data_IF_794857804460
#
_entry.id   IF_794857804460
#
_cell.length_a   1.000
_cell.length_b   1.000
_cell.length_c   1.000
_cell.angle_alpha   90.00
_cell.angle_beta   90.00
_cell.angle_gamma   90.00
#
_symmetry.space_group_name_H-M   'P 1'
#
loop_
_entity.id
_entity.type
_entity.pdbx_description
1 polymer ?
#
# COMPACT_ATOMS: atom_id res chain seq x y z
N UNK A 1 -49.68 26.72 -80.17
CA UNK A 1 -49.48 27.57 -79.81
C UNK A 1 -47.88 27.83 -79.22
N UNK A 2 -47.28 28.57 -80.38
CA UNK A 2 -45.63 27.97 -80.26
C UNK A 2 -45.01 28.84 -79.17
N UNK A 3 -44.38 27.84 -78.28
CA UNK A 3 -43.02 28.94 -77.90
C UNK A 3 -41.87 28.15 -78.03
N UNK A 4 -41.00 29.62 -78.30
CA UNK A 4 -39.78 30.02 -79.12
C UNK A 4 -38.46 30.31 -77.79
N UNK A 5 -37.44 29.19 -77.57
CA UNK A 5 -36.62 28.93 -77.22
C UNK A 5 -35.45 30.00 -78.13
N UNK A 6 -34.67 30.66 -76.73
CA UNK A 6 -33.79 31.54 -76.83
C UNK A 6 -32.37 31.16 -76.26
N UNK A 7 -31.86 30.63 -76.88
CA UNK A 7 -30.12 29.89 -76.52
C UNK A 7 -29.15 31.34 -76.11
N UNK A 8 -28.88 31.08 -75.11
CA UNK A 8 -28.08 32.57 -74.56
C UNK A 8 -26.43 31.41 -74.64
N UNK A 9 -25.77 31.86 -75.74
CA UNK A 9 -24.43 31.42 -75.55
C UNK A 9 -23.48 32.08 -74.09
N UNK A 10 -23.02 31.90 -73.26
CA UNK A 10 -22.32 31.77 -72.33
C UNK A 10 -20.60 31.73 -72.72
N UNK A 11 -19.82 32.46 -72.98
CA UNK A 11 -18.76 32.80 -73.35
C UNK A 11 -17.56 33.15 -71.90
N UNK A 12 -16.88 31.14 -71.52
CA UNK A 12 -15.99 31.41 -70.35
C UNK A 12 -15.06 31.23 -70.68
N UNK A 13 -14.37 32.59 -70.71
CA UNK A 13 -13.06 32.96 -70.40
C UNK A 13 -12.16 32.36 -69.13
N UNK A 14 -10.98 31.31 -69.44
CA UNK A 14 -10.89 30.58 -68.66
C UNK A 14 -8.93 31.27 -68.28
N UNK A 15 -8.94 32.05 -66.99
CA UNK A 15 -7.72 32.38 -66.29
C UNK A 15 -7.07 31.46 -65.67
N UNK A 16 -5.72 31.18 -66.14
CA UNK A 16 -4.46 29.96 -65.25
C UNK A 16 -5.16 30.79 -64.26
N UNK A 17 -5.42 29.64 -63.56
CA UNK A 17 -5.01 29.56 -61.82
C UNK A 17 -3.54 29.11 -61.69
N UNK A 18 -2.57 29.87 -61.19
CA UNK A 18 -1.30 29.64 -60.04
C UNK A 18 -1.64 29.12 -59.16
N UNK A 19 -1.23 27.42 -58.67
CA UNK A 19 -1.44 26.54 -57.92
C UNK A 19 -0.91 27.38 -56.84
N UNK A 20 -1.29 27.83 -55.47
CA UNK A 20 -0.50 27.72 -54.46
C UNK A 20 -0.79 26.67 -53.60
N UNK A 21 0.30 26.26 -53.43
CA UNK A 21 0.70 24.62 -52.71
C UNK A 21 0.98 25.55 -51.23
N UNK A 22 0.23 24.70 -50.42
CA UNK A 22 0.40 25.27 -49.43
C UNK A 22 1.60 24.30 -48.62
N UNK A 23 2.43 24.81 -48.01
CA UNK A 23 4.05 24.59 -47.33
C UNK A 23 3.26 24.50 -46.19
N UNK A 24 2.89 22.35 -46.06
CA UNK A 24 2.57 22.09 -44.32
C UNK A 24 4.19 22.04 -43.90
N UNK A 25 4.57 23.32 -43.05
CA UNK A 25 5.36 23.58 -41.94
C UNK A 25 4.93 22.71 -41.04
N UNK A 26 5.87 21.64 -41.01
CA UNK A 26 5.91 20.76 -39.55
C UNK A 26 5.72 21.87 -38.52
N UNK A 27 4.81 21.92 -37.89
CA UNK A 27 5.36 22.47 -36.39
C UNK A 27 5.75 21.13 -35.56
N UNK A 28 6.96 21.60 -35.34
CA UNK A 28 7.67 20.64 -34.73
C UNK A 28 7.04 20.51 -33.18
N UNK A 29 6.01 20.19 -32.52
CA UNK A 29 5.42 20.33 -31.30
C UNK A 29 7.20 20.01 -30.44
N UNK A 30 7.82 21.08 -29.70
CA UNK A 30 8.37 20.79 -28.82
C UNK A 30 7.86 19.68 -27.70
N UNK A 31 8.28 18.35 -27.96
CA UNK A 31 7.64 17.72 -26.62
C UNK A 31 8.32 18.29 -25.60
N UNK A 32 7.87 19.31 -24.53
CA UNK A 32 8.11 19.53 -23.69
C UNK A 32 8.34 18.01 -22.66
N UNK A 33 9.53 17.58 -22.19
CA UNK A 33 9.81 16.71 -21.43
C UNK A 33 9.03 16.72 -20.05
N UNK A 34 8.31 15.74 -19.82
CA UNK A 34 7.51 15.87 -18.38
C UNK A 34 8.42 15.66 -17.29
N UNK A 35 8.90 16.63 -16.99
CA UNK A 35 9.77 16.75 -15.68
C UNK A 35 9.27 15.31 -14.51
N UNK A 36 10.26 14.43 -14.49
CA UNK A 36 9.57 12.99 -14.44
C UNK A 36 9.95 13.22 -12.77
N UNK A 37 9.46 12.69 -11.91
CA UNK A 37 9.66 12.73 -10.06
C UNK A 37 10.72 12.55 -9.80
N UNK A 38 11.15 11.78 -8.81
CA UNK A 38 12.73 11.46 -8.19
C UNK A 38 11.97 10.80 -7.01
N UNK A 39 13.06 9.37 -7.00
CA UNK A 39 12.16 8.18 -5.94
C UNK A 39 13.65 8.05 -5.49
N UNK A 40 13.78 8.08 -3.98
CA UNK A 40 15.13 7.64 -3.46
C UNK A 40 14.75 6.18 -2.70
N UNK A 41 15.25 5.02 -3.31
CA UNK A 41 14.91 3.69 -2.89
C UNK A 41 16.00 3.17 -1.94
N UNK A 42 15.67 3.17 -0.73
CA UNK A 42 16.41 2.75 -0.01
C UNK A 42 16.16 1.29 0.48
N UNK A 43 17.28 0.05 0.34
CA UNK A 43 17.08 -1.25 0.30
C UNK A 43 18.20 -1.94 1.58
N UNK A 44 18.61 -1.25 2.47
CA UNK A 44 19.84 -1.22 3.09
C UNK A 44 18.88 -2.17 4.35
N UNK A 45 19.72 -3.69 4.62
CA UNK A 45 19.66 -4.57 6.01
C UNK A 45 20.31 -3.89 6.58
N UNK A 46 20.21 -4.10 7.78
CA UNK A 46 21.33 -4.17 9.10
C UNK A 46 20.66 -4.93 10.31
N UNK A 47 19.46 -5.46 9.66
CA UNK A 47 18.74 -7.13 10.03
C UNK A 47 18.85 -8.17 9.57
N UNK A 48 17.43 -8.65 9.27
CA UNK A 48 17.52 -9.67 8.37
C UNK A 48 17.81 -9.25 6.97
N UNK A 49 18.10 -9.81 6.25
CA UNK A 49 18.53 -9.41 4.64
C UNK A 49 17.61 -10.24 3.25
N UNK A 50 16.38 -9.74 3.05
CA UNK A 50 15.73 -10.35 2.03
C UNK A 50 16.33 -10.80 1.12
N UNK A 51 15.93 -12.06 0.28
CA UNK A 51 16.35 -12.26 -1.46
C UNK A 51 16.01 -10.93 -2.02
N UNK A 52 14.76 -10.58 -2.42
CA UNK A 52 14.49 -9.37 -3.50
C UNK A 52 15.43 -8.26 -2.88
N UNK A 53 16.22 -7.87 -1.77
CA UNK A 53 16.97 -6.36 -1.55
C UNK A 53 18.67 -6.72 -1.55
N UNK A 54 19.17 -8.56 -1.66
CA UNK A 54 19.81 -9.16 -1.85
C UNK A 54 20.65 -8.95 -3.45
N UNK A 55 21.71 -7.91 -3.77
CA UNK A 55 22.44 -7.75 -4.81
C UNK A 55 23.10 -9.12 -5.49
N UNK A 56 23.18 -9.82 -4.25
CA UNK A 56 24.30 -11.34 -4.99
C UNK A 56 25.25 -11.24 -6.27
N UNK A 57 26.11 -9.86 -6.21
CA UNK A 57 27.08 -9.23 -6.65
C UNK A 57 26.68 -8.74 -7.98
N UNK A 58 25.68 -8.47 -8.21
CA UNK A 58 24.96 -7.21 -9.51
C UNK A 58 24.61 -6.04 -9.03
N UNK A 59 24.88 -4.93 -9.92
CA UNK A 59 24.45 -3.74 -9.55
C UNK A 59 23.11 -3.62 -8.98
N UNK A 60 21.84 -4.17 -9.47
CA UNK A 60 20.65 -3.75 -8.57
C UNK A 60 20.05 -5.43 -8.24
N UNK A 61 19.36 -5.18 -6.77
CA UNK A 61 19.03 -5.99 -6.28
C UNK A 61 17.36 -6.88 -6.97
N UNK A 62 16.50 -7.57 -7.01
CA UNK A 62 15.57 -8.46 -7.65
C UNK A 62 14.73 -7.26 -7.50
N UNK A 63 13.70 -6.38 -6.20
CA UNK A 63 13.27 -4.92 -6.28
C UNK A 63 13.51 -4.11 -6.54
N UNK A 64 14.95 -3.64 -6.65
CA UNK A 64 15.78 -2.06 -7.15
C UNK A 64 15.19 -2.64 -8.69
N UNK A 65 15.31 -3.97 -8.99
CA UNK A 65 15.46 -3.94 -10.77
C UNK A 65 14.22 -3.45 -11.58
N UNK A 66 13.05 -4.17 -10.50
CA UNK A 66 11.53 -4.14 -10.48
C UNK A 66 10.87 -2.39 -10.34
N UNK A 67 11.39 -1.65 -9.76
CA UNK A 67 11.59 -0.39 -9.64
C UNK A 67 11.91 0.62 -10.71
N UNK A 68 13.32 0.34 -10.83
CA UNK A 68 13.91 0.78 -12.36
C UNK A 68 13.11 0.64 -13.18
N UNK A 69 11.92 -0.51 -13.73
CA UNK A 69 10.97 -0.74 -14.46
C UNK A 69 10.04 -0.13 -14.64
N UNK A 70 9.46 -0.49 -13.56
CA UNK A 70 8.11 0.51 -12.87
C UNK A 70 8.38 1.92 -13.33
N UNK A 71 9.31 2.67 -13.25
CA UNK A 71 10.07 4.34 -13.43
C UNK A 71 10.08 4.61 -14.88
N UNK A 72 10.57 2.76 -15.55
CA UNK A 72 10.86 3.64 -16.57
C UNK A 72 10.13 3.50 -17.76
N UNK A 73 8.94 2.37 -17.52
CA UNK A 73 7.60 1.65 -18.06
C UNK A 73 6.67 3.14 -18.36
N UNK A 74 6.64 3.32 -17.03
CA UNK A 74 5.53 4.46 -16.41
C UNK A 74 5.90 5.95 -17.21
N UNK A 75 6.98 5.92 -17.23
CA UNK A 75 7.24 7.34 -17.75
C UNK A 75 7.29 8.55 -16.66
N UNK A 76 6.86 8.03 -15.70
CA UNK A 76 6.68 8.92 -14.36
C UNK A 76 8.22 9.38 -13.38
N UNK A 77 8.55 8.51 -13.16
CA UNK A 77 9.71 9.01 -12.33
C UNK A 77 11.27 8.03 -12.42
N UNK A 78 11.67 8.37 -12.19
CA UNK A 78 13.34 8.13 -12.06
C UNK A 78 13.48 7.70 -10.66
N UNK A 79 14.39 6.28 -10.17
CA UNK A 79 14.48 5.64 -9.31
C UNK A 79 16.23 6.02 -8.98
N UNK A 80 16.36 6.02 -8.03
CA UNK A 80 17.86 6.21 -7.43
C UNK A 80 17.63 4.99 -5.85
N UNK A 81 18.65 4.05 -6.36
CA UNK A 81 18.75 2.90 -5.80
C UNK A 81 20.08 3.06 -4.73
N UNK A 82 20.00 2.74 -3.36
CA UNK A 82 20.77 2.66 -2.50
C UNK A 82 21.00 1.47 -1.34
N UNK A 83 21.55 1.20 -0.78
CA UNK A 83 22.32 0.21 0.13
C UNK A 83 22.76 1.02 1.20
N UNK A 84 23.34 2.16 1.59
CA UNK A 84 23.62 3.39 2.18
C UNK A 84 22.89 4.52 2.91
N UNK A 85 21.56 3.82 3.91
CA UNK A 85 21.14 4.63 4.61
C UNK A 85 21.30 6.18 4.76
N UNK A 86 22.78 6.36 4.82
CA UNK A 86 23.43 7.81 5.29
C UNK A 86 23.21 8.52 4.32
N UNK A 87 22.91 8.29 3.35
CA UNK A 87 22.61 9.61 2.23
C UNK A 87 21.38 10.15 2.41
N UNK A 88 20.64 9.90 3.67
CA UNK A 88 18.94 10.37 3.61
C UNK A 88 20.07 12.09 4.49
N UNK A 89 19.90 12.30 3.92
CA UNK A 89 20.33 14.06 4.65
C UNK A 89 19.53 15.25 4.19
N UNK A 90 19.28 16.48 4.39
CA UNK A 90 18.87 17.64 4.70
C UNK A 90 19.36 17.96 2.87
N UNK A 91 20.08 17.83 2.30
CA UNK A 91 20.72 18.43 0.81
C UNK A 91 20.00 17.05 0.13
N UNK A 92 20.57 16.17 0.17
CA UNK A 92 19.92 15.54 -0.65
C UNK A 92 18.28 15.27 -1.10
N UNK A 93 17.72 15.36 0.45
CA UNK A 93 16.13 16.11 0.36
C UNK A 93 15.40 16.84 -0.83
N UNK A 94 16.16 17.53 -1.22
CA UNK A 94 16.13 19.57 -1.52
C UNK A 94 15.69 18.44 -2.97
N UNK A 95 15.62 17.03 -3.25
CA UNK A 95 16.38 16.95 -4.82
C UNK A 95 14.95 15.83 -5.22
N UNK A 96 14.50 15.18 -4.58
CA UNK A 96 13.51 14.46 -4.07
C UNK A 96 12.10 14.47 -3.95
N UNK A 97 11.52 13.63 -4.70
CA UNK A 97 9.92 14.30 -4.73
C UNK A 97 9.19 12.88 -3.38
N UNK A 98 9.90 11.27 -3.33
CA UNK A 98 9.44 10.66 -2.33
C UNK A 98 10.48 9.42 -2.06
N UNK A 99 10.97 9.08 -0.68
CA UNK A 99 11.84 8.59 -0.03
C UNK A 99 10.86 7.00 -0.19
N UNK A 100 11.78 5.83 -0.54
CA UNK A 100 10.68 4.74 -0.50
C UNK A 100 12.01 3.33 0.49
N UNK A 101 11.52 3.03 1.85
CA UNK A 101 12.17 2.23 2.10
C UNK A 101 11.80 0.67 2.16
N UNK A 102 12.48 -0.35 1.87
CA UNK A 102 12.69 -1.87 1.96
C UNK A 102 14.21 -2.21 3.11
N UNK A 103 13.50 -1.68 4.21
CA UNK A 103 14.62 -1.88 4.82
C UNK A 103 14.70 -2.76 5.98
N UNK A 104 15.59 -3.36 7.13
CA UNK A 104 15.51 -4.11 8.30
C UNK A 104 16.64 -3.25 9.11
N UNK A 105 16.13 -3.70 10.41
CA UNK A 105 17.21 -2.46 11.46
C UNK A 105 17.34 -1.70 11.89
N UNK A 106 18.61 -1.16 12.21
CA UNK A 106 18.79 0.41 12.83
C UNK A 106 19.57 0.98 11.46
N UNK A 107 19.20 1.73 11.07
CA UNK A 107 20.16 2.21 10.02
C UNK A 107 20.92 3.68 9.97
N UNK A 108 21.64 3.73 9.25
CA UNK A 108 22.49 4.98 9.94
C UNK A 108 22.19 6.14 9.68
N UNK A 109 21.24 6.13 9.97
CA UNK A 109 20.37 7.80 10.28
C UNK A 109 20.02 8.71 11.23
N UNK A 110 20.63 10.00 11.58
CA UNK A 110 21.06 10.51 12.39
C UNK A 110 19.44 10.53 12.87
N UNK A 111 19.36 11.41 14.24
CA UNK A 111 18.30 12.06 14.59
C UNK A 111 17.93 12.81 13.97
N UNK A 112 18.87 13.78 13.94
CA UNK A 112 18.68 15.12 12.96
C UNK A 112 18.50 14.61 11.32
N UNK A 113 18.81 13.83 11.09
CA UNK A 113 18.59 13.64 9.83
C UNK A 113 17.18 13.00 9.20
N UNK A 114 16.58 12.49 10.33
CA UNK A 114 15.28 11.93 10.27
C UNK A 114 14.23 12.83 10.87
N UNK A 115 14.71 13.72 11.64
CA UNK A 115 13.42 14.86 11.75
C UNK A 115 13.82 15.41 10.61
N UNK A 116 14.75 16.00 9.84
CA UNK A 116 14.85 16.08 8.89
C UNK A 116 14.01 15.83 7.56
N UNK A 117 14.04 14.14 7.37
CA UNK A 117 13.05 13.76 6.51
C UNK A 117 11.82 14.01 7.21
N UNK A 118 11.42 13.64 8.44
CA UNK A 118 9.89 13.96 9.02
C UNK A 118 9.22 15.48 8.54
N UNK A 119 9.92 16.38 8.64
CA UNK A 119 9.89 17.87 8.02
C UNK A 119 9.88 18.26 6.69
N UNK A 120 10.40 17.45 6.13
CA UNK A 120 10.52 17.17 4.48
C UNK A 120 9.45 16.36 3.94
N UNK A 121 8.56 15.79 4.41
CA UNK A 121 7.51 14.93 4.35
C UNK A 121 6.32 15.77 4.91
N UNK A 122 6.07 16.27 6.10
CA UNK A 122 5.36 17.46 6.38
C UNK A 122 4.88 18.20 5.54
N UNK A 123 6.23 19.08 4.65
CA UNK A 123 6.07 19.76 3.91
C UNK A 123 5.15 19.43 2.21
N UNK A 124 4.78 17.89 2.17
CA UNK A 124 4.03 17.45 0.77
C UNK A 124 4.69 16.46 -0.09
N UNK A 125 5.78 16.08 0.45
CA UNK A 125 6.62 14.78 -0.36
C UNK A 125 5.95 13.08 0.25
N UNK A 126 6.59 12.30 -0.30
CA UNK A 126 5.50 10.96 -0.51
C UNK A 126 6.60 10.20 0.96
N UNK A 127 6.36 9.54 1.01
CA UNK A 127 7.02 8.10 2.12
C UNK A 127 6.31 6.80 1.48
N UNK A 128 6.85 5.80 0.96
CA UNK A 128 6.89 4.53 0.47
C UNK A 128 7.11 3.75 1.46
N UNK A 129 6.50 2.25 1.62
CA UNK A 129 7.21 1.14 2.62
C UNK A 129 6.59 -0.13 1.83
N UNK A 130 7.88 -0.94 1.55
CA UNK A 130 7.07 -2.16 1.23
C UNK A 130 7.91 -3.32 2.55
N UNK A 131 6.91 -4.13 2.52
CA UNK A 131 7.43 -5.31 3.52
C UNK A 131 8.08 -5.09 5.00
N UNK A 132 9.31 -5.54 4.85
CA UNK A 132 10.13 -5.35 5.80
C UNK A 132 10.42 -3.47 5.96
N UNK A 133 9.77 -2.67 5.88
CA UNK A 133 9.68 -1.27 6.27
C UNK A 133 9.40 -1.15 7.53
N UNK A 134 8.63 -1.82 8.15
CA UNK A 134 8.12 -1.92 9.43
C UNK A 134 8.80 -2.49 10.51
N UNK A 135 10.21 -3.05 9.71
CA UNK A 135 11.30 -4.06 10.76
C UNK A 135 12.25 -3.31 10.70
N UNK A 136 12.10 -1.54 10.66
CA UNK A 136 13.21 -0.71 10.44
C UNK A 136 13.26 0.41 11.58
N UNK A 137 14.17 0.46 12.52
CA UNK A 137 14.04 1.25 13.60
C UNK A 137 13.06 0.94 14.70
N UNK A 138 13.06 -0.41 15.25
CA UNK A 138 12.21 -1.11 16.01
C UNK A 138 11.59 -0.62 17.70
N UNK A 139 13.08 0.42 17.65
CA UNK A 139 12.41 1.08 19.19
C UNK A 139 12.64 2.36 19.08
N UNK A 140 12.31 2.94 17.55
CA UNK A 140 13.20 4.77 17.27
C UNK A 140 10.92 5.00 17.10
N UNK A 141 10.55 5.25 18.26
CA UNK A 141 8.87 5.91 18.04
C UNK A 141 8.87 6.84 16.78
N UNK A 142 9.71 7.68 17.05
CA UNK A 142 9.32 8.27 15.58
C UNK A 142 9.00 8.16 14.38
N UNK A 143 9.64 6.97 13.80
CA UNK A 143 10.04 6.28 12.75
C UNK A 143 8.53 4.74 12.65
N UNK A 144 8.15 4.21 13.99
CA UNK A 144 7.57 2.93 13.92
C UNK A 144 5.90 4.25 13.82
N UNK A 145 6.12 5.23 14.47
CA UNK A 145 4.94 5.91 14.61
C UNK A 145 4.32 6.56 13.29
N UNK A 146 5.34 7.09 12.41
CA UNK A 146 4.98 7.13 11.34
C UNK A 146 4.54 5.89 10.08
N UNK A 147 5.21 5.17 9.95
CA UNK A 147 4.91 3.93 9.48
C UNK A 147 3.61 3.54 9.78
N UNK A 148 3.06 3.44 10.91
CA UNK A 148 2.25 2.71 11.23
C UNK A 148 2.15 1.52 11.82
N UNK A 149 3.86 0.82 12.54
CA UNK A 149 3.52 -0.09 13.04
C UNK A 149 5.41 -0.58 13.12
N UNK A 150 5.22 -2.02 13.84
CA UNK A 150 7.21 -2.30 14.16
C UNK A 150 6.66 -3.69 13.83
N UNK A 151 7.22 -4.56 13.08
CA UNK A 151 7.14 -5.92 13.17
C UNK A 151 7.46 -6.81 14.32
N UNK A 152 6.40 -8.13 14.46
CA UNK A 152 5.91 -8.52 15.51
C UNK A 152 5.66 -10.07 15.11
N UNK A 153 6.53 -10.34 14.11
CA UNK A 153 6.42 -11.70 13.72
C UNK A 153 5.82 -11.71 12.27
N UNK A 154 6.43 -13.43 11.65
CA UNK A 154 5.55 -13.71 10.32
C UNK A 154 5.11 -14.80 10.91
N UNK A 155 3.77 -14.85 10.77
CA UNK A 155 3.02 -16.40 11.20
C UNK A 155 2.59 -16.79 9.92
N UNK A 156 2.89 -16.38 8.84
CA UNK A 156 2.66 -17.11 7.19
C UNK A 156 3.92 -16.77 6.86
N UNK A 157 4.69 -17.69 6.44
CA UNK A 157 6.19 -17.56 5.61
C UNK A 157 6.25 -17.59 4.37
N UNK A 158 7.21 -17.24 3.95
CA UNK A 158 7.45 -17.19 2.36
C UNK A 158 6.93 -17.94 1.60
N UNK A 159 6.48 -19.42 1.98
CA UNK A 159 6.37 -20.64 1.34
C UNK A 159 4.85 -20.63 0.81
N UNK A 160 3.82 -19.73 1.96
CA UNK A 160 2.61 -20.09 2.37
C UNK A 160 1.55 -18.91 1.41
N UNK A 161 0.68 -19.66 0.50
CA UNK A 161 -0.57 -18.87 0.14
C UNK A 161 -1.49 -18.37 0.99
N UNK A 162 -1.56 -17.16 0.92
CA UNK A 162 -2.72 -16.41 2.19
C UNK A 162 -3.61 -16.17 0.80
N UNK A 163 -5.21 -15.65 1.59
CA UNK A 163 -6.10 -15.13 0.88
C UNK A 163 -6.57 -13.55 1.41
N UNK A 164 -6.43 -12.51 0.62
CA UNK A 164 -6.27 -11.24 0.69
C UNK A 164 -7.23 -10.84 0.63
N UNK A 165 -8.21 -9.66 1.52
CA UNK A 165 -9.60 -9.64 1.13
C UNK A 165 -9.09 -7.76 0.86
N UNK A 166 -9.63 -7.18 -0.15
CA UNK A 166 -9.93 -5.77 -0.28
C UNK A 166 -10.78 -5.47 0.56
N UNK A 167 -10.74 -4.13 1.46
CA UNK A 167 -11.62 -3.63 2.31
C UNK A 167 -12.09 -2.21 2.04
N UNK A 168 -11.52 -1.54 0.93
CA UNK A 168 -12.07 -0.69 0.22
C UNK A 168 -11.11 -0.25 -1.25
N UNK A 169 -12.46 -1.05 -1.86
CA UNK A 169 -12.73 -0.90 -3.52
C UNK A 169 -12.94 0.22 -3.77
N UNK A 170 -13.30 1.03 -3.11
CA UNK A 170 -12.99 2.38 -4.27
C UNK A 170 -12.39 2.90 -4.37
N UNK A 171 -10.82 2.88 -3.33
CA UNK A 171 -9.87 3.24 -3.37
C UNK A 171 -9.04 2.94 -5.02
N UNK A 172 -8.18 3.93 -5.28
CA UNK A 172 -7.33 3.96 -6.76
C UNK A 172 -6.48 2.93 -6.29
N UNK A 173 -5.65 3.08 -4.94
CA UNK A 173 -4.79 1.45 -5.53
C UNK A 173 -4.98 0.27 -4.99
N UNK A 174 -6.69 0.01 -4.47
CA UNK A 174 -7.04 -1.09 -4.96
C UNK A 174 -7.44 -1.59 -6.27
N UNK A 175 -7.85 -0.87 -6.81
CA UNK A 175 -8.10 -1.10 -8.47
C UNK A 175 -7.35 -2.26 -9.52
N UNK A 176 -6.04 -2.51 -9.09
CA UNK A 176 -5.26 -3.98 -9.42
C UNK A 176 -5.94 -5.20 -8.99
N UNK A 177 -6.08 -5.55 -7.95
CA UNK A 177 -7.00 -6.70 -7.33
C UNK A 177 -8.20 -6.69 -7.40
N UNK A 178 -8.88 -7.99 -7.43
CA UNK A 178 -10.19 -8.22 -7.06
C UNK A 178 -10.57 -8.24 -5.58
N UNK A 179 -11.61 -8.19 -5.26
CA UNK A 179 -12.09 -7.86 -4.09
C UNK A 179 -11.62 -8.81 -3.25
N UNK A 180 -11.26 -9.75 -3.54
CA UNK A 180 -10.61 -11.03 -2.76
C UNK A 180 -9.55 -11.90 -3.88
N UNK A 181 -8.24 -12.24 -3.67
CA UNK A 181 -6.84 -12.82 -4.34
C UNK A 181 -6.18 -13.47 -3.34
N UNK A 182 -5.78 -14.50 -3.81
CA UNK A 182 -4.13 -15.42 -3.10
C UNK A 182 -3.08 -14.63 -3.46
N UNK A 183 -2.23 -14.96 -2.73
CA UNK A 183 -1.24 -14.58 -2.95
C UNK A 183 -0.05 -15.03 -2.21
N UNK A 184 0.86 -15.83 -2.57
CA UNK A 184 2.16 -16.45 -1.89
C UNK A 184 3.39 -15.36 -1.69
N UNK A 185 3.17 -14.96 -0.35
CA UNK A 185 4.37 -14.28 0.10
C UNK A 185 4.46 -14.37 1.32
N UNK A 186 5.35 -13.91 2.64
CA UNK A 186 5.49 -13.92 3.71
C UNK A 186 4.87 -13.04 3.95
N UNK A 187 3.73 -12.58 5.24
CA UNK A 187 3.14 -11.58 5.97
C UNK A 187 3.76 -11.88 7.36
N UNK A 188 3.60 -10.14 7.37
CA UNK A 188 4.25 -9.84 9.08
C UNK A 188 3.04 -9.58 9.88
N UNK A 189 3.04 -9.85 11.00
CA UNK A 189 1.90 -8.96 11.46
C UNK A 189 2.46 -8.02 12.82
N UNK A 190 2.13 -6.93 13.58
CA UNK A 190 2.30 -5.77 13.91
C UNK A 190 2.32 -5.69 15.44
N UNK A 191 3.26 -4.81 16.07
CA UNK A 191 2.94 -4.23 17.50
C UNK A 191 2.99 -2.59 17.04
N UNK A 192 2.06 -1.65 17.88
CA UNK A 192 2.46 -0.41 17.82
C UNK A 192 1.23 0.07 16.13
N UNK A 193 0.81 -1.03 15.97
CA UNK A 193 0.11 -0.89 14.93
C UNK A 193 -1.13 0.01 15.37
N UNK A 194 -2.02 1.34 15.02
CA UNK A 194 -3.17 2.19 15.39
C UNK A 194 -4.31 2.05 14.53
N UNK A 195 -4.98 1.39 14.26
CA UNK A 195 -6.40 1.65 13.62
C UNK A 195 -6.67 3.18 13.12
N UNK A 196 -6.64 3.78 14.23
CA UNK A 196 -6.67 5.47 14.25
C UNK A 196 -6.08 6.34 13.43
N UNK A 197 -4.90 5.93 13.00
CA UNK A 197 -3.92 6.38 12.41
C UNK A 197 -4.18 6.19 10.93
N UNK A 198 -4.61 5.33 10.14
CA UNK A 198 -4.76 4.68 8.76
C UNK A 198 -5.86 4.64 8.16
N UNK A 199 -5.99 5.01 6.82
CA UNK A 199 -6.73 4.30 6.15
C UNK A 199 -6.61 2.72 5.46
N UNK A 200 -7.22 2.10 5.66
CA UNK A 200 -6.69 0.35 5.55
C UNK A 200 -6.99 -0.04 3.88
N UNK A 201 -6.94 -0.86 3.55
CA UNK A 201 -6.96 -0.67 1.85
C UNK A 201 -7.16 -2.70 1.54
N UNK A 202 -6.29 -3.53 2.24
CA UNK A 202 -5.98 -4.69 2.42
C UNK A 202 -5.61 -5.52 3.73
N UNK A 203 -6.89 -6.13 4.14
CA UNK A 203 -6.56 -7.54 5.02
C UNK A 203 -6.17 -8.84 5.35
N UNK A 204 -5.90 -9.84 5.70
CA UNK A 204 -6.24 -11.13 5.25
C UNK A 204 -7.69 -11.70 5.99
N UNK A 205 -7.94 -12.35 4.61
CA UNK A 205 -9.06 -13.31 5.43
C UNK A 205 -8.55 -14.75 6.19
N UNK A 206 -9.09 -14.47 7.38
CA UNK A 206 -8.82 -14.97 8.12
C UNK A 206 -9.69 -16.66 8.40
N UNK A 207 -10.40 -16.72 7.86
CA UNK A 207 -11.52 -17.95 7.34
C UNK A 207 -11.13 -18.64 6.44
N UNK A 208 -9.95 -17.95 5.48
CA UNK A 208 -9.87 -18.67 4.31
C UNK A 208 -8.22 -18.93 4.49
N UNK A 209 -7.48 -18.53 5.32
CA UNK A 209 -5.85 -18.23 5.78
C UNK A 209 -5.63 -19.70 6.58
N UNK A 210 -4.89 -20.33 6.47
CA UNK A 210 -4.10 -21.16 7.65
C UNK A 210 -4.28 -20.06 9.18
N UNK A 211 -5.36 -20.41 9.57
CA UNK A 211 -5.22 -19.50 11.17
C UNK A 211 -4.41 -20.16 12.19
N UNK A 212 -4.14 -18.40 12.43
CA UNK A 212 -2.82 -18.28 13.25
C UNK A 212 -3.23 -16.67 14.32
N UNK A 213 -2.37 -16.43 14.87
CA UNK A 213 -2.57 -15.25 15.86
C UNK A 213 -1.45 -14.44 15.11
N UNK A 214 -2.33 -12.83 14.54
CA UNK A 214 -3.65 -12.63 15.37
C UNK A 214 -4.24 -12.47 14.86
N UNK A 215 -5.31 -11.94 14.93
CA UNK A 215 -6.72 -11.86 14.58
C UNK A 215 -6.97 -11.21 12.90
N UNK A 216 -6.84 -10.22 13.20
CA UNK A 216 -6.68 -9.20 11.98
C UNK A 216 -5.55 -8.78 11.92
N UNK A 217 -5.14 -8.82 10.44
CA UNK A 217 -3.66 -8.28 9.91
C UNK A 217 -3.93 -7.36 8.81
N UNK A 218 -3.62 -6.38 8.86
CA UNK A 218 -3.55 -5.02 7.65
C UNK A 218 -2.41 -5.75 6.81
N UNK A 219 -3.21 -5.54 5.52
CA UNK A 219 -1.41 -5.89 4.77
C UNK A 219 -1.59 -4.64 3.64
N UNK A 220 -2.39 -3.54 3.53
CA UNK A 220 -2.03 -2.03 2.79
C UNK A 220 -2.61 -1.24 3.67
N UNK A 221 -1.97 0.15 3.76
CA UNK A 221 -2.45 1.09 4.20
C UNK A 221 -2.19 2.21 3.68
N UNK A 222 -2.98 3.21 3.69
CA UNK A 222 -2.45 4.65 3.37
C UNK A 222 -2.66 5.44 4.53
N UNK A 223 -1.81 6.68 4.49
CA UNK A 223 -2.28 7.67 5.42
C UNK A 223 -1.83 9.27 4.86
N UNK A 224 -2.55 10.53 5.38
CA UNK A 224 -1.72 11.26 5.24
C UNK A 224 -0.88 11.83 6.23
N UNK A 225 0.09 12.88 6.58
CA UNK A 225 0.92 12.81 7.42
C UNK A 225 1.70 14.40 7.57
N UNK A 226 0.59 15.17 8.36
CA UNK A 226 0.29 17.00 7.50
C UNK A 226 0.32 17.20 5.73
N UNK A 227 0.84 17.58 5.43
CA UNK A 227 0.67 17.80 3.83
C UNK A 227 1.32 16.74 2.96
N UNK A 228 1.99 15.39 3.66
CA UNK A 228 2.33 14.47 3.20
C UNK A 228 1.69 13.23 2.58
N UNK A 229 2.42 12.24 1.93
CA UNK A 229 1.45 11.03 2.34
C UNK A 229 2.16 9.91 2.47
N UNK A 230 2.05 9.20 2.80
CA UNK A 230 2.47 7.93 3.21
C UNK A 230 1.52 6.21 2.55
N UNK A 231 2.30 5.30 2.00
CA UNK A 231 1.55 4.51 1.19
C UNK A 231 2.65 3.18 1.66
N UNK A 232 1.64 2.04 2.29
CA UNK A 232 2.83 0.85 2.75
C UNK A 232 1.87 -0.57 2.32
N UNK A 233 2.83 -1.51 2.02
CA UNK A 233 2.11 -2.86 1.79
C UNK A 233 3.32 -3.94 2.49
N UNK A 234 2.56 -4.65 3.01
CA UNK A 234 3.36 -5.54 3.67
C UNK A 234 3.80 -6.93 2.45
N UNK A 235 3.30 -6.78 1.17
CA UNK A 235 3.96 -7.86 0.06
C UNK A 235 5.22 -7.33 -0.08
N UNK A 236 5.84 -8.07 -0.69
CA UNK A 236 7.31 -8.25 -0.96
C UNK A 236 8.36 -8.72 -0.26
N UNK A 237 8.25 -9.85 0.25
CA UNK A 237 9.20 -10.12 0.57
C UNK A 237 9.66 -11.57 -0.46
N UNK A 238 9.18 -12.14 -1.11
CA UNK A 238 9.76 -13.42 -2.39
C UNK A 238 10.54 -12.37 -3.38
N UNK A 239 11.10 -12.90 -3.78
CA UNK A 239 11.96 -12.62 -5.38
C UNK A 239 10.77 -12.42 -6.01
N UNK A 240 10.11 -13.56 -6.81
CA UNK A 240 8.28 -13.59 -7.72
C UNK A 240 7.76 -12.28 -7.04
N UNK A 241 7.30 -12.22 -6.17
CA UNK A 241 6.75 -10.83 -6.05
C UNK A 241 6.77 -9.36 -6.75
N UNK A 242 8.26 -9.56 -7.09
CA UNK A 242 8.62 -8.22 -7.88
C UNK A 242 8.34 -8.01 -9.71
N UNK A 243 8.52 -9.63 -9.75
CA UNK A 243 8.08 -10.17 -11.06
C UNK A 243 6.16 -10.06 -11.54
N UNK A 244 6.03 -9.87 -10.27
CA UNK A 244 4.45 -10.30 -10.80
C UNK A 244 3.68 -9.07 -11.40
N UNK A 245 2.84 -9.00 -12.44
CA UNK A 245 2.54 -7.98 -12.86
C UNK A 245 1.55 -7.10 -12.10
N UNK A 246 0.50 -7.85 -11.54
CA UNK A 246 -0.16 -7.14 -10.63
C UNK A 246 0.29 -6.25 -9.66
N UNK A 247 1.58 -6.87 -8.37
CA UNK A 247 1.95 -5.88 -7.94
C UNK A 247 2.38 -5.11 -8.11
N UNK A 248 3.31 -4.97 -9.76
CA UNK A 248 4.42 -3.65 -9.57
C UNK A 248 3.17 -2.78 -10.11
N UNK A 249 1.96 -3.13 -10.76
CA UNK A 249 0.87 -2.24 -11.16
C UNK A 249 0.01 -1.78 -9.40
N UNK A 250 0.04 -2.82 -8.69
CA UNK A 250 -0.22 -1.93 -7.34
C UNK A 250 0.90 -0.96 -6.81
N UNK A 251 1.88 -1.66 -6.82
CA UNK A 251 3.16 -0.29 -6.47
C UNK A 251 3.14 0.46 -7.05
N UNK A 252 2.44 0.82 -8.54
CA UNK A 252 2.87 1.96 -9.10
C UNK A 252 1.63 3.06 -9.18
N UNK A 253 0.53 1.75 -8.52
CA UNK A 253 -0.99 2.76 -8.31
C UNK A 253 -0.61 3.80 -6.59
N UNK A 254 -0.21 2.74 -5.68
CA UNK A 254 0.55 3.34 -4.82
C UNK A 254 1.46 4.76 -4.40
N UNK A 255 2.19 4.73 -5.66
CA UNK A 255 3.20 5.52 -5.98
C UNK A 255 2.25 6.97 -6.36
N UNK A 256 1.49 6.90 -7.37
CA UNK A 256 0.94 7.28 -7.86
C UNK A 256 0.01 8.64 -7.30
N UNK A 257 -0.89 7.62 -5.92
CA UNK A 257 -1.38 8.23 -4.93
C UNK A 257 -0.63 8.70 -3.94
N UNK A 258 0.32 8.26 -3.45
CA UNK A 258 1.32 9.33 -2.58
C UNK A 258 2.02 10.30 -3.29
N UNK A 259 2.28 10.11 -4.36
CA UNK A 259 2.84 11.57 -5.38
C UNK A 259 1.30 12.41 -5.60
N UNK A 260 0.41 12.51 -5.06
CA UNK A 260 -0.70 13.01 -5.61
C UNK A 260 -0.91 13.57 -7.11
N UNK A 261 -1.16 12.11 -7.74
CA UNK A 261 -1.52 12.03 -9.22
C UNK A 261 -2.62 10.98 -9.77
N UNK A 262 -3.29 10.78 -8.11
CA UNK A 262 -3.86 9.79 -8.12
C UNK A 262 -4.84 10.42 -6.73
N UNK A 263 -6.10 10.77 -7.00
CA UNK A 263 -6.56 11.27 -5.32
C UNK A 263 -7.42 9.75 -4.88
N UNK A 264 -7.79 9.72 -4.06
CA UNK A 264 -8.67 8.43 -3.00
C UNK A 264 -8.01 9.17 -1.40
N UNK A 265 -9.58 8.64 -0.64
CA UNK A 265 -9.47 8.99 0.75
C UNK A 265 -8.07 8.19 1.49
N UNK A 266 -8.00 9.36 2.53
CA UNK A 266 -6.45 8.70 3.58
C UNK A 266 -6.93 9.00 4.61
N UNK A 267 -8.30 9.98 5.22
CA UNK A 267 -8.91 9.48 6.58
C UNK A 267 -9.16 8.40 6.87
N UNK A 268 -8.32 7.99 8.16
CA UNK A 268 -8.66 6.94 8.70
C UNK A 268 -9.92 6.49 8.98
N UNK A 269 -10.04 4.99 8.42
CA UNK A 269 -10.97 4.26 8.48
C UNK A 269 -11.30 2.83 10.06
N UNK A 270 -11.46 3.45 11.14
CA UNK A 270 -10.45 2.38 12.13
C UNK A 270 -11.90 1.22 12.20
N UNK A 271 -12.96 1.44 11.72
CA UNK A 271 -14.32 0.94 11.74
C UNK A 271 -14.26 -0.58 10.95
N UNK A 272 -13.20 -0.27 9.90
CA UNK A 272 -12.91 -1.51 8.94
C UNK A 272 -12.03 -2.82 10.13
N UNK A 273 -11.23 -2.19 10.59
CA UNK A 273 -10.15 -3.06 11.28
C UNK A 273 -10.82 -3.34 12.92
N UNK A 274 -11.84 -2.94 12.94
CA UNK A 274 -12.64 -2.78 14.30
C UNK A 274 -13.25 -4.61 13.85
N UNK A 275 -14.19 -4.23 13.03
CA UNK A 275 -15.19 -5.35 12.61
C UNK A 275 -14.29 -6.25 11.98
N UNK A 276 -13.46 -6.38 10.94
CA UNK A 276 -12.16 -7.70 11.11
C UNK A 276 -11.75 -7.99 11.75
N UNK A 277 -11.57 -7.66 12.89
CA UNK A 277 -11.03 -7.82 14.08
C UNK A 277 -11.91 -8.83 15.08
N UNK A 278 -13.18 -8.06 15.33
CA UNK A 278 -14.54 -8.99 15.43
C UNK A 278 -14.73 -10.37 14.93
N UNK A 279 -14.41 -10.13 13.51
CA UNK A 279 -15.04 -10.97 12.53
C UNK A 279 -14.13 -12.18 12.78
N UNK A 280 -12.82 -12.03 12.55
CA UNK A 280 -12.05 -13.07 13.04
C UNK A 280 -11.48 -13.79 13.82
N UNK A 281 -12.04 -12.74 15.30
CA UNK A 281 -12.04 -13.15 16.32
C UNK A 281 -13.18 -14.23 16.66
N UNK A 282 -14.41 -14.09 16.54
CA UNK A 282 -15.29 -14.58 16.53
C UNK A 282 -15.47 -16.10 15.43
N UNK A 283 -14.96 -15.99 14.11
CA UNK A 283 -14.29 -17.25 13.33
C UNK A 283 -13.49 -17.99 14.26
N UNK A 284 -11.99 -17.35 14.53
CA UNK A 284 -11.03 -18.54 15.48
C UNK A 284 -11.23 -19.24 16.73
N UNK A 285 -12.16 -18.17 17.28
CA UNK A 285 -12.77 -18.73 19.09
C UNK A 285 -13.80 -19.78 18.80
N UNK A 286 -14.60 -19.58 17.88
CA UNK A 286 -16.17 -20.22 17.36
C UNK A 286 -15.45 -21.77 17.17
N UNK A 287 -14.45 -21.37 15.61
CA UNK A 287 -14.07 -22.86 15.40
C UNK A 287 -12.84 -23.95 17.00
N UNK A 288 -12.35 -22.83 17.37
CA UNK A 288 -11.55 -23.66 18.58
C UNK A 288 -13.13 -24.04 19.54
N UNK A 289 -13.73 -23.94 19.70
CA UNK A 289 -15.03 -24.21 20.93
C UNK A 289 -15.75 -25.23 20.39
N UNK A 290 -15.98 -25.87 18.79
CA UNK A 290 -16.58 -26.19 18.55
C UNK A 290 -18.34 -25.69 18.00
N UNK A 291 -18.02 -24.06 17.93
CA UNK A 291 -19.11 -23.41 17.46
C UNK A 291 -19.51 -23.11 15.85
N UNK A 292 -20.95 -22.73 16.36
CA UNK A 292 -20.66 -22.03 14.47
C UNK A 292 -20.17 -20.65 14.08
N UNK A 293 -18.86 -21.01 13.73
CA UNK A 293 -17.58 -19.77 13.58
C UNK A 293 -18.13 -18.95 12.57
N UNK A 294 -18.88 -19.54 11.58
CA UNK A 294 -19.43 -18.52 10.52
C UNK A 294 -20.80 -17.22 10.62
N UNK A 295 -22.00 -17.91 11.75
CA UNK A 295 -22.64 -17.45 12.68
C UNK A 295 -21.98 -16.17 13.37
N UNK A 296 -21.26 -16.62 14.52
CA UNK A 296 -20.16 -15.77 15.22
C UNK A 296 -19.76 -14.47 14.68
N UNK A 297 -18.73 -15.28 13.38
CA UNK A 297 -18.10 -13.97 12.73
C UNK A 297 -18.41 -13.15 12.28
N UNK A 298 -20.01 -13.76 11.47
CA UNK A 298 -20.83 -12.25 11.11
C UNK A 298 -21.75 -11.63 12.07
N UNK A 299 -22.16 -12.25 13.12
CA UNK A 299 -22.57 -11.40 14.33
C UNK A 299 -21.65 -10.40 14.82
N UNK A 300 -19.90 -10.64 14.76
CA UNK A 300 -19.52 -10.30 15.37
C UNK A 300 -18.73 -9.06 14.74
N UNK A 301 -18.85 -8.99 13.25
CA UNK A 301 -18.35 -7.94 12.18
C UNK A 301 -19.94 -6.87 12.59
N UNK A 302 -21.36 -7.51 12.10
CA UNK A 302 -22.11 -6.74 12.45
C UNK A 302 -22.28 -5.78 13.52
N UNK A 303 -22.51 -6.35 14.89
CA UNK A 303 -22.08 -5.18 15.85
C UNK A 303 -20.81 -4.69 16.01
N UNK A 304 -19.75 -4.78 15.44
CA UNK A 304 -18.64 -3.66 15.54
C UNK A 304 -19.20 -2.58 14.38
N UNK A 305 -19.54 -2.79 13.50
CA UNK A 305 -20.11 -1.95 12.46
C UNK A 305 -21.36 -1.25 13.20
N UNK A 306 -22.07 -1.68 13.88
CA UNK A 306 -23.18 -0.48 13.91
C UNK A 306 -22.96 -0.41 15.36
N UNK A 307 -21.84 -0.80 15.97
CA UNK A 307 -21.95 0.31 17.67
C UNK A 307 -20.17 0.14 17.31
N UNK A 308 -19.91 1.59 17.27
CA UNK A 308 -18.28 1.73 17.19
C UNK A 308 -17.68 1.50 18.37
N UNK A 309 -17.95 2.22 19.26
CA UNK A 309 -17.28 2.28 20.84
C UNK A 309 -17.59 0.80 21.02
N UNK A 310 -18.25 -0.14 21.35
CA UNK A 310 -17.96 -1.52 21.46
C UNK A 310 -17.34 -1.95 20.61
N UNK A 311 -17.06 -1.99 19.29
CA UNK A 311 -15.94 -2.40 18.62
C UNK A 311 -14.52 -1.97 18.98
N UNK A 312 -14.62 -0.58 19.35
CA UNK A 312 -13.48 -0.36 19.53
C UNK A 312 -12.71 -1.05 20.93
N UNK A 313 -13.59 -0.97 22.06
CA UNK A 313 -13.32 -1.59 22.90
C UNK A 313 -12.99 -3.44 22.71
N UNK A 314 -13.81 -3.61 22.44
CA UNK A 314 -13.58 -5.45 21.61
C UNK A 314 -12.05 -5.26 21.02
N UNK A 315 -11.90 -4.98 20.10
CA UNK A 315 -10.47 -4.18 19.35
C UNK A 315 -9.37 -4.74 20.28
N UNK A 316 -9.73 -3.53 21.47
CA UNK A 316 -8.68 -3.50 22.52
C UNK A 316 -8.23 -4.66 22.95
N UNK A 317 -9.20 -5.28 23.54
CA UNK A 317 -9.27 -6.28 24.40
C UNK A 317 -9.01 -7.62 24.33
N UNK A 318 -9.22 -7.83 22.51
CA UNK A 318 -8.58 -8.75 21.82
C UNK A 318 -7.32 -8.57 21.29
N UNK A 319 -6.94 -7.45 21.48
CA UNK A 319 -4.99 -6.78 21.17
C UNK A 319 -4.20 -7.40 22.70
N UNK A 320 -5.02 -7.28 23.80
CA UNK A 320 -4.10 -7.73 24.77
C UNK A 320 -4.36 -9.30 25.43
N UNK A 321 -5.74 -9.80 24.87
CA UNK A 321 -5.40 -11.18 24.80
C UNK A 321 -4.54 -11.68 23.86
N UNK A 322 -4.03 -11.19 23.09
CA UNK A 322 -3.44 -11.37 21.57
C UNK A 322 -1.76 -11.38 22.39
N UNK A 323 -1.76 -10.28 22.97
CA UNK A 323 -0.14 -10.25 23.80
C UNK A 323 -0.47 -11.09 25.23
N UNK A 324 -0.87 -11.65 25.79
CA UNK A 324 -0.97 -12.21 27.13
C UNK A 324 0.07 -13.54 26.95
N UNK A 325 1.17 -13.84 27.71
CA UNK A 325 1.74 -15.07 27.70
C UNK A 325 0.88 -16.31 28.40
N UNK A 326 0.23 -17.04 26.83
CA UNK A 326 -0.43 -17.93 27.14
C UNK A 326 -0.23 -19.20 27.83
N UNK A 327 1.56 -19.50 27.73
CA UNK A 327 2.21 -20.22 28.40
C UNK A 327 2.09 -20.21 29.93
N UNK A 328 2.63 -19.14 30.07
CA UNK A 328 2.86 -18.43 31.47
C UNK A 328 1.09 -18.55 32.29
N UNK A 329 0.28 -17.92 31.78
CA UNK A 329 -1.14 -17.69 32.18
C UNK A 329 -2.29 -18.42 31.10
N UNK A 330 -2.32 -19.69 30.90
CA UNK A 330 -3.36 -20.68 30.23
C UNK A 330 -4.78 -20.18 30.09
N UNK A 331 -5.16 -20.39 32.02
CA UNK A 331 -6.45 -20.36 32.05
C UNK A 331 -7.38 -19.44 32.60
N UNK A 332 -6.46 -18.03 32.44
CA UNK A 332 -6.33 -16.50 32.26
C UNK A 332 -7.00 -16.39 30.84
N UNK A 333 -5.69 -16.81 29.73
CA UNK A 333 -6.32 -16.58 28.40
C UNK A 333 -7.49 -17.21 28.47
N UNK A 334 -7.75 -18.64 28.16
CA UNK A 334 -9.12 -19.14 27.88
C UNK A 334 -9.99 -18.17 28.71
N UNK A 335 -10.46 -17.90 30.02
CA UNK A 335 -10.97 -17.13 30.41
C UNK A 335 -11.41 -16.09 30.21
N UNK A 336 -10.59 -14.52 29.11
CA UNK A 336 -10.98 -13.87 28.95
C UNK A 336 -11.37 -14.63 27.22
N UNK A 337 -10.56 -15.28 26.72
CA UNK A 337 -11.60 -15.95 25.63
C UNK A 337 -12.79 -16.31 25.43
N UNK A 338 -13.55 -16.50 26.35
CA UNK A 338 -14.77 -17.00 26.89
C UNK A 338 -15.71 -15.79 27.51
N UNK A 339 -15.18 -14.65 27.95
CA UNK A 339 -15.72 -13.76 28.09
C UNK A 339 -16.24 -12.66 27.05
N UNK A 340 -15.41 -12.72 26.01
CA UNK A 340 -15.03 -11.93 24.72
C UNK A 340 -16.19 -12.28 24.01
N UNK A 341 -16.18 -13.95 23.71
CA UNK A 341 -17.23 -14.70 22.79
C UNK A 341 -18.50 -14.41 23.91
N UNK A 342 -18.53 -14.58 24.88
CA UNK A 342 -19.97 -14.24 25.77
C UNK A 342 -20.56 -12.81 25.22
N UNK A 343 -19.47 -11.85 24.86
CA UNK A 343 -20.21 -10.58 24.80
C UNK A 343 -20.76 -10.16 23.13
N UNK A 344 -20.11 -10.57 22.25
CA UNK A 344 -20.02 -11.39 21.04
C UNK A 344 -21.54 -12.04 21.19
N UNK A 345 -22.09 -13.11 21.91
CA UNK A 345 -23.21 -13.78 21.76
C UNK A 345 -24.36 -13.34 22.20
N UNK A 346 -24.11 -12.08 22.68
CA UNK A 346 -25.35 -11.35 23.49
C UNK A 346 -25.91 -9.88 22.56
N UNK A 347 -25.29 -9.66 21.46
CA UNK A 347 -25.70 -8.89 20.97
C UNK A 347 -26.14 -9.18 19.61
#
# INVERSE_FOLDING_TARGET
MRLILRTFALLVLLAPLAGVVPSFAKASESRQEKKKYKILYITQSKGFKHGSVDRKDKPLAPSEVAMTEIGASSGLFDVECTQDASVLTPDKLKDLDAVMFYTTGGLPISKENFAAFEEWLHAGHAMIGTHSATDTFGDFQPYWSLINGTFDGHPWGSGETVTVAVQDPTHVVAKPWPAEFQFKDEIYQYRHYDPKAVHVLYGLNMAKCKTKMPYHVPICWVREVRKGRLFYTNLGHNEGTWTNPQFKEHLLTGIRWALRLEEGPATPNPEVSYAEQAKAFGWVVGTEMGKNADELAAKAEKAAKSDLEWGAKLYEDIDKLRRMDKKKDPDKAKAEKERLLGEIEKR
#
